data_IF_990459304620
#
_entry.id   IF_990459304620
#
_cell.length_a   1.000
_cell.length_b   1.000
_cell.length_c   1.000
_cell.angle_alpha   90.00
_cell.angle_beta   90.00
_cell.angle_gamma   90.00
#
_symmetry.space_group_name_H-M   'P 1'
#
loop_
_entity.id
_entity.type
_entity.pdbx_description
1 polymer ?
#
# COMPACT_ATOMS: atom_id res chain seq x y z
N UNK A 1 -68.81 -14.29 34.99
CA UNK A 1 -69.89 -14.49 35.25
C UNK A 1 -69.75 -12.95 36.63
N UNK A 2 -70.29 -12.29 37.25
CA UNK A 2 -71.87 -11.97 36.51
C UNK A 2 -72.27 -10.81 36.71
N UNK A 3 -72.86 -10.11 36.11
CA UNK A 3 -73.71 -8.62 36.07
C UNK A 3 -74.78 -8.43 37.43
N UNK A 4 -75.27 -7.27 37.27
CA UNK A 4 -75.88 -6.88 38.22
C UNK A 4 -75.46 -5.88 39.44
N UNK A 5 -76.50 -5.05 39.82
CA UNK A 5 -77.26 -4.09 39.75
C UNK A 5 -77.10 -2.52 39.00
N UNK A 6 -77.80 -2.68 37.93
CA UNK A 6 -78.58 -1.36 37.50
C UNK A 6 -78.87 -0.01 38.66
N UNK A 7 -78.73 0.97 38.92
CA UNK A 7 -79.62 2.07 39.07
C UNK A 7 -79.51 3.60 38.23
N UNK A 8 -80.68 3.34 37.41
CA UNK A 8 -80.98 4.22 36.97
C UNK A 8 -80.66 5.90 36.38
N UNK A 9 -81.17 5.83 35.07
CA UNK A 9 -81.16 7.24 34.24
C UNK A 9 -81.96 8.54 35.38
N UNK A 10 -81.41 9.61 35.04
CA UNK A 10 -81.73 10.82 34.40
C UNK A 10 -80.99 11.48 33.35
N UNK A 11 -81.88 11.32 32.66
CA UNK A 11 -81.25 11.99 31.15
C UNK A 11 -82.11 13.85 31.31
N UNK A 12 -81.21 14.40 31.90
CA UNK A 12 -81.79 15.96 31.53
C UNK A 12 -80.44 16.88 30.25
N UNK A 13 -81.66 16.83 29.38
CA UNK A 13 -80.70 17.56 28.31
C UNK A 13 -80.24 19.06 28.33
N UNK A 14 -79.27 19.46 28.18
CA UNK A 14 -78.39 20.35 28.16
C UNK A 14 -77.21 20.35 28.05
N UNK A 15 -76.80 20.76 26.84
CA UNK A 15 -75.56 21.70 25.61
C UNK A 15 -74.31 20.34 25.59
N UNK A 16 -74.77 20.06 24.18
CA UNK A 16 -73.35 19.06 23.63
C UNK A 16 -72.05 20.69 23.34
N UNK A 17 -71.69 20.81 24.31
CA UNK A 17 -70.51 21.81 24.42
C UNK A 17 -69.50 21.40 23.50
N UNK A 18 -69.17 21.51 22.61
CA UNK A 18 -67.73 20.99 22.56
C UNK A 18 -66.38 21.64 23.08
N UNK A 19 -66.05 20.62 24.10
CA UNK A 19 -64.51 20.50 24.48
C UNK A 19 -63.45 20.99 23.70
N UNK A 20 -63.84 22.19 22.99
CA UNK A 20 -62.31 22.63 22.54
C UNK A 20 -61.12 22.60 23.42
N UNK A 21 -60.59 21.48 23.78
CA UNK A 21 -59.18 21.32 24.41
C UNK A 21 -58.13 22.15 23.78
N UNK A 22 -58.10 23.56 24.39
CA UNK A 22 -57.44 24.82 24.02
C UNK A 22 -56.07 24.11 25.03
N UNK A 23 -55.48 23.74 24.82
CA UNK A 23 -54.31 23.05 25.31
C UNK A 23 -53.17 24.40 25.36
N UNK A 24 -53.82 25.62 25.80
CA UNK A 24 -53.04 27.05 25.73
C UNK A 24 -51.87 26.86 26.39
N UNK A 25 -50.26 26.75 25.78
CA UNK A 25 -49.55 26.24 27.06
C UNK A 25 -49.37 28.18 27.81
N UNK A 26 -49.33 28.34 28.95
CA UNK A 26 -49.63 29.29 29.74
C UNK A 26 -47.86 29.74 29.98
N UNK A 27 -47.75 30.63 29.04
CA UNK A 27 -45.99 30.73 29.05
C UNK A 27 -46.14 31.86 30.35
N UNK A 28 -47.43 32.88 30.58
CA UNK A 28 -46.76 33.26 32.11
C UNK A 28 -46.60 32.57 33.21
N UNK A 29 -47.74 31.54 33.44
CA UNK A 29 -47.61 30.89 34.67
C UNK A 29 -46.32 29.87 34.29
N UNK A 30 -45.33 29.38 33.55
CA UNK A 30 -44.04 29.14 33.53
C UNK A 30 -43.43 30.07 33.72
N UNK A 31 -42.81 31.18 33.20
CA UNK A 31 -42.08 32.23 33.20
C UNK A 31 -42.49 32.41 34.83
N UNK A 32 -43.53 32.84 35.07
CA UNK A 32 -43.56 32.89 36.97
C UNK A 32 -43.06 31.88 37.44
N UNK A 33 -43.13 30.41 37.31
CA UNK A 33 -42.73 29.37 37.69
C UNK A 33 -40.85 29.24 38.00
N UNK A 34 -40.22 29.41 36.81
CA UNK A 34 -38.93 29.81 36.28
C UNK A 34 -38.29 31.02 37.75
N UNK A 35 -38.97 31.98 37.15
CA UNK A 35 -38.54 32.75 37.62
C UNK A 35 -38.38 33.17 39.42
N UNK A 36 -39.77 32.29 39.55
CA UNK A 36 -39.91 32.14 41.87
C UNK A 36 -38.37 31.31 41.81
N UNK A 37 -38.35 29.72 41.23
CA UNK A 37 -36.92 28.93 40.74
C UNK A 37 -35.72 29.73 41.53
N UNK A 38 -35.67 30.73 39.79
CA UNK A 38 -34.10 31.48 39.66
C UNK A 38 -34.13 32.44 41.50
N UNK A 39 -34.80 33.04 41.57
CA UNK A 39 -35.09 33.51 43.32
C UNK A 39 -34.66 32.93 44.18
N UNK A 40 -35.32 31.50 44.64
CA UNK A 40 -34.86 30.61 45.36
C UNK A 40 -33.13 30.01 45.09
N UNK A 41 -32.89 29.59 44.31
CA UNK A 41 -31.31 29.61 43.49
C UNK A 41 -30.52 31.08 43.96
N UNK A 42 -30.76 31.91 43.59
CA UNK A 42 -30.23 33.34 43.90
C UNK A 42 -30.31 33.07 45.30
N UNK A 43 -30.96 32.92 46.87
CA UNK A 43 -30.74 33.70 47.66
C UNK A 43 -30.26 32.19 48.27
N UNK A 44 -30.33 31.04 48.05
CA UNK A 44 -29.34 30.01 48.02
C UNK A 44 -28.11 29.78 47.78
N UNK A 45 -27.55 30.48 46.52
CA UNK A 45 -26.14 31.13 46.28
C UNK A 45 -25.62 32.12 47.28
N UNK A 46 -26.46 33.20 47.38
CA UNK A 46 -25.57 34.11 48.21
C UNK A 46 -25.49 33.36 49.85
N UNK A 47 -26.13 32.42 50.44
CA UNK A 47 -25.81 31.79 51.35
C UNK A 47 -24.88 30.77 51.77
N UNK A 48 -24.92 30.32 50.53
CA UNK A 48 -23.88 29.15 50.44
C UNK A 48 -23.04 29.13 49.91
N UNK A 49 -22.30 30.55 49.20
CA UNK A 49 -21.31 31.07 48.10
C UNK A 49 -20.46 30.23 48.11
N UNK A 50 -19.48 29.81 49.45
CA UNK A 50 -18.07 29.29 49.24
C UNK A 50 -18.25 28.16 48.88
N UNK A 51 -19.38 27.22 50.16
CA UNK A 51 -19.36 25.90 49.27
C UNK A 51 -19.84 25.69 47.71
N UNK A 52 -20.73 26.18 47.04
CA UNK A 52 -21.10 26.39 45.90
C UNK A 52 -20.05 26.90 44.60
N UNK A 53 -18.72 27.98 44.70
CA UNK A 53 -18.06 27.92 44.35
C UNK A 53 -16.97 26.49 44.23
N UNK A 54 -16.94 26.12 45.26
CA UNK A 54 -15.87 24.75 45.68
C UNK A 54 -16.61 24.06 44.45
N UNK A 55 -17.92 23.65 44.57
CA UNK A 55 -18.37 22.36 43.98
C UNK A 55 -18.24 22.79 42.56
N UNK A 56 -18.67 24.28 42.20
CA UNK A 56 -18.68 24.41 40.64
C UNK A 56 -17.07 24.31 40.47
N UNK A 57 -16.37 24.75 40.82
CA UNK A 57 -15.03 24.73 40.42
C UNK A 57 -14.77 22.85 40.43
N UNK A 58 -15.11 22.24 41.30
CA UNK A 58 -14.49 21.15 41.39
C UNK A 58 -15.63 20.51 40.29
N UNK A 59 -16.35 20.59 39.82
CA UNK A 59 -17.53 20.55 38.38
C UNK A 59 -16.47 20.26 37.11
N UNK A 60 -16.58 21.66 37.04
CA UNK A 60 -15.29 22.18 35.98
C UNK A 60 -14.27 21.36 35.68
N UNK A 61 -13.47 20.90 36.96
CA UNK A 61 -11.86 19.87 37.12
C UNK A 61 -12.62 18.91 36.71
N UNK A 62 -13.59 17.96 37.03
CA UNK A 62 -14.20 16.80 36.52
C UNK A 62 -14.15 17.30 35.13
N UNK A 63 -15.07 18.15 34.50
CA UNK A 63 -15.86 18.28 33.56
C UNK A 63 -14.40 18.01 32.42
N UNK A 64 -13.72 18.72 32.75
CA UNK A 64 -11.85 18.81 31.91
C UNK A 64 -11.47 17.78 31.81
N UNK A 65 -11.43 17.05 33.35
CA UNK A 65 -10.84 16.10 33.01
C UNK A 65 -11.32 14.45 32.32
N UNK A 66 -12.72 15.02 32.41
CA UNK A 66 -13.55 14.16 31.61
C UNK A 66 -13.13 14.02 30.02
N UNK A 67 -13.13 15.49 29.05
CA UNK A 67 -12.75 15.54 28.29
C UNK A 67 -11.80 15.48 27.91
N UNK A 68 -10.60 15.84 29.01
CA UNK A 68 -9.09 15.49 28.32
C UNK A 68 -9.00 14.04 28.01
N UNK A 69 -9.26 13.25 28.83
CA UNK A 69 -9.43 11.55 28.86
C UNK A 69 -9.64 10.91 27.61
N UNK A 70 -11.15 11.67 27.07
CA UNK A 70 -12.06 11.36 25.86
C UNK A 70 -11.11 11.89 24.87
N UNK A 71 -10.44 12.63 24.40
CA UNK A 71 -10.23 13.28 23.46
C UNK A 71 -8.41 12.81 23.19
N UNK A 72 -7.65 13.00 24.50
CA UNK A 72 -6.13 12.58 24.34
C UNK A 72 -5.86 10.66 24.54
N UNK A 73 -7.09 9.98 25.31
CA UNK A 73 -6.93 8.99 25.64
C UNK A 73 -7.30 7.87 25.05
N UNK A 74 -8.71 8.18 25.58
CA UNK A 74 -9.45 7.18 24.75
C UNK A 74 -10.06 7.12 23.44
N UNK A 75 -9.86 8.59 22.93
CA UNK A 75 -9.95 8.23 21.28
C UNK A 75 -8.86 9.10 20.03
N UNK A 76 -7.60 9.25 20.78
CA UNK A 76 -5.95 9.51 20.39
C UNK A 76 -6.11 9.28 19.01
N UNK A 77 -6.31 10.22 18.04
CA UNK A 77 -5.58 9.99 16.82
C UNK A 77 -3.98 10.06 16.72
N UNK A 78 -3.42 8.99 16.20
CA UNK A 78 -1.90 8.70 16.17
C UNK A 78 -1.60 9.34 15.03
N UNK A 79 -0.06 10.17 14.51
CA UNK A 79 0.66 10.61 13.54
C UNK A 79 1.21 9.38 13.01
N UNK A 80 1.59 9.58 11.74
CA UNK A 80 2.64 8.42 11.18
C UNK A 80 4.04 8.99 11.80
N UNK A 81 4.66 7.59 11.77
CA UNK A 81 6.27 7.75 12.80
C UNK A 81 5.82 7.78 14.16
N UNK A 82 4.44 7.92 14.43
CA UNK A 82 4.60 7.87 16.06
C UNK A 82 4.28 6.29 16.20
N UNK A 83 5.14 6.26 17.43
CA UNK A 83 5.25 5.23 18.23
C UNK A 83 3.84 4.96 18.96
N UNK A 84 2.80 4.06 19.49
CA UNK A 84 1.90 3.40 20.29
C UNK A 84 1.82 2.40 20.80
N UNK A 85 1.22 2.60 22.24
CA UNK A 85 1.21 0.74 22.63
C UNK A 85 -0.23 0.86 22.58
N UNK A 86 -0.52 -0.60 22.46
CA UNK A 86 -1.94 -1.54 22.35
C UNK A 86 -1.68 -2.61 22.35
N UNK A 87 -2.25 -3.34 23.56
CA UNK A 87 -1.99 -4.39 23.61
C UNK A 87 -0.81 -5.11 24.80
N UNK A 88 -0.47 -6.34 23.92
CA UNK A 88 0.92 -6.35 24.10
C UNK A 88 2.21 -6.38 22.80
N UNK A 89 1.62 -5.21 22.08
CA UNK A 89 2.53 -4.77 21.07
C UNK A 89 2.72 -3.23 21.35
N UNK A 90 4.20 -2.81 20.56
CA UNK A 90 3.98 -1.61 20.35
C UNK A 90 4.19 -1.33 18.69
N UNK A 91 3.56 -0.41 18.25
CA UNK A 91 3.53 -0.19 16.72
C UNK A 91 3.55 1.27 16.35
N UNK A 92 4.33 1.31 15.23
CA UNK A 92 4.63 2.48 14.42
C UNK A 92 4.22 2.63 12.96
N UNK A 93 3.50 3.40 12.76
CA UNK A 93 3.09 2.83 10.87
C UNK A 93 4.11 3.81 9.77
N UNK A 94 5.27 3.47 9.51
CA UNK A 94 6.34 4.09 8.97
C UNK A 94 5.48 5.09 7.65
N UNK A 95 5.87 3.96 6.71
CA UNK A 95 5.27 5.01 5.45
C UNK A 95 3.73 4.00 4.61
N UNK A 96 3.42 4.75 3.66
CA UNK A 96 1.70 4.38 3.37
C UNK A 96 1.97 4.58 2.27
N UNK A 97 1.91 3.51 0.90
CA UNK A 97 2.04 4.12 -0.24
C UNK A 97 0.51 3.63 -1.33
N UNK A 98 0.59 4.40 -2.36
CA UNK A 98 -0.65 3.88 -2.93
C UNK A 98 0.01 3.62 -4.12
N UNK A 99 -0.65 2.61 -5.20
CA UNK A 99 -0.28 2.13 -6.35
C UNK A 99 -1.44 1.36 -6.91
N UNK A 100 -1.54 1.11 -7.84
CA UNK A 100 -2.24 0.35 -8.94
C UNK A 100 -1.11 -0.51 -9.91
N UNK A 101 0.37 -0.30 -9.66
CA UNK A 101 1.23 -1.58 -10.36
C UNK A 101 1.93 -2.00 -9.31
N UNK A 102 2.67 -3.35 -10.19
CA UNK A 102 3.36 -4.01 -9.73
C UNK A 102 4.94 -3.18 -9.23
N UNK A 103 5.95 -4.03 -8.72
CA UNK A 103 7.60 -3.27 -8.85
C UNK A 103 7.91 -3.07 -9.88
N UNK A 104 7.36 -3.49 -10.84
CA UNK A 104 7.84 -4.10 -12.51
C UNK A 104 7.30 -2.71 -13.61
N UNK A 105 6.43 -2.15 -12.81
CA UNK A 105 5.31 -1.15 -13.84
C UNK A 105 3.83 -1.83 -14.29
N UNK A 106 3.84 -2.87 -14.10
CA UNK A 106 2.43 -3.53 -14.76
C UNK A 106 0.99 -3.38 -13.92
N UNK A 107 0.31 -3.00 -14.95
CA UNK A 107 -0.94 -3.11 -13.77
C UNK A 107 -1.78 -4.36 -13.17
N UNK A 108 -2.05 -4.21 -11.43
CA UNK A 108 -2.22 -5.69 -10.96
C UNK A 108 -3.84 -6.12 -11.42
N UNK A 109 -4.38 -4.57 -10.89
CA UNK A 109 -6.14 -4.70 -11.74
C UNK A 109 -6.39 -3.79 -12.10
N UNK A 110 -7.40 -3.98 -12.95
CA UNK A 110 -8.20 -2.56 -13.64
C UNK A 110 -9.26 -2.09 -12.34
N UNK A 111 -9.86 -2.72 -12.09
CA UNK A 111 -10.97 -2.78 -10.79
C UNK A 111 -10.80 -1.90 -9.62
N UNK A 112 -9.24 -2.66 -8.97
CA UNK A 112 -8.76 -1.80 -7.30
C UNK A 112 -7.72 -1.39 -7.51
N UNK A 113 -7.46 -0.52 -6.75
CA UNK A 113 -5.96 -0.37 -6.72
C UNK A 113 -5.79 -1.07 -5.16
N UNK A 114 -4.21 -0.09 -4.92
CA UNK A 114 -3.60 -0.95 -3.35
C UNK A 114 -3.46 0.17 -2.38
N UNK A 115 -3.47 0.12 -1.49
CA UNK A 115 -2.68 1.01 -0.12
C UNK A 115 -1.74 -0.09 0.18
N UNK A 116 -0.66 0.24 0.54
CA UNK A 116 0.57 -0.53 1.52
C UNK A 116 1.06 -0.06 2.63
N UNK A 117 0.64 -0.30 3.86
CA UNK A 117 1.07 0.36 5.34
C UNK A 117 2.59 -0.81 5.62
N UNK A 118 3.50 0.18 5.46
CA UNK A 118 4.41 -0.01 6.30
C UNK A 118 4.64 -0.28 7.84
N UNK A 119 4.15 -1.08 8.81
CA UNK A 119 4.05 -0.93 9.88
C UNK A 119 5.34 -2.20 10.90
N UNK A 120 6.03 -1.23 11.89
CA UNK A 120 7.00 -1.73 13.11
C UNK A 120 6.30 -2.33 13.72
N UNK A 121 6.18 -3.53 14.58
CA UNK A 121 5.57 -4.16 15.82
C UNK A 121 6.86 -4.65 16.72
N UNK A 122 6.32 -4.40 17.70
CA UNK A 122 7.55 -5.04 18.82
C UNK A 122 6.34 -5.59 20.03
N UNK A 123 7.08 -6.91 19.88
CA UNK A 123 6.17 -7.26 21.52
C UNK A 123 6.94 -7.31 22.64
N UNK A 124 5.99 -6.19 23.71
CA UNK A 124 6.55 -5.38 24.75
C UNK A 124 6.06 -6.13 26.03
N UNK A 125 5.21 -7.07 26.35
CA UNK A 125 4.62 -7.65 27.02
C UNK A 125 5.32 -9.11 27.54
N UNK A 126 5.39 -9.77 26.74
CA UNK A 126 5.65 -11.22 26.77
C UNK A 126 6.94 -11.45 26.48
N UNK A 127 8.00 -12.20 27.38
CA UNK A 127 9.04 -12.64 26.97
C UNK A 127 9.19 -14.38 25.95
N UNK A 128 7.84 -14.83 26.01
CA UNK A 128 7.77 -15.86 25.08
C UNK A 128 7.14 -15.06 23.82
N UNK A 129 7.65 -15.64 22.61
CA UNK A 129 7.44 -15.33 21.00
C UNK A 129 5.53 -15.55 21.21
N UNK A 130 5.32 -14.57 20.10
CA UNK A 130 3.66 -13.93 20.18
C UNK A 130 3.36 -13.97 18.95
N UNK A 131 2.11 -14.61 17.99
CA UNK A 131 1.95 -14.49 16.74
C UNK A 131 0.92 -12.96 16.70
N UNK A 132 1.38 -12.14 15.89
CA UNK A 132 0.70 -11.52 14.98
C UNK A 132 -0.53 -11.28 14.55
N UNK A 133 -1.41 -10.70 15.43
CA UNK A 133 -2.95 -10.93 14.64
C UNK A 133 -2.72 -9.59 13.62
N UNK A 134 -2.76 -9.56 12.23
CA UNK A 134 -2.91 -8.78 11.56
C UNK A 134 -4.55 -8.38 10.68
N UNK A 135 -5.41 -9.30 10.99
CA UNK A 135 -6.69 -8.88 10.42
C UNK A 135 -7.62 -7.88 11.61
N UNK A 136 -6.92 -7.60 13.16
CA UNK A 136 -7.36 -6.07 13.77
C UNK A 136 -6.46 -5.04 13.15
N UNK A 137 -6.25 -5.17 12.17
CA UNK A 137 -6.29 -3.77 11.24
C UNK A 137 -6.81 -3.94 10.10
N UNK A 138 -7.90 -2.40 10.22
CA UNK A 138 -8.40 -2.03 8.90
C UNK A 138 -8.07 -0.62 8.29
N UNK A 139 -8.10 -0.72 7.61
CA UNK A 139 -8.75 0.68 6.49
C UNK A 139 -9.79 1.05 6.38
N UNK A 140 -10.01 2.39 7.03
CA UNK A 140 -11.30 3.03 7.39
C UNK A 140 -11.16 4.39 6.21
N UNK A 141 -12.09 3.92 4.71
CA UNK A 141 -12.47 5.24 3.99
C UNK A 141 -13.87 5.64 4.76
N UNK A 142 -13.85 7.15 3.94
CA UNK A 142 -15.38 7.45 4.01
C UNK A 142 -16.55 6.81 3.71
N UNK A 143 -16.57 5.59 2.95
CA UNK A 143 -17.73 4.85 2.65
C UNK A 143 -17.21 3.50 3.54
N UNK A 144 -16.17 2.85 3.21
CA UNK A 144 -16.02 1.41 2.95
C UNK A 144 -14.65 0.93 4.13
N UNK A 145 -15.19 0.16 4.63
CA UNK A 145 -13.92 -0.33 5.72
C UNK A 145 -13.30 -1.53 4.73
N UNK A 146 -11.74 -1.77 5.01
CA UNK A 146 -10.87 -3.16 4.06
C UNK A 146 -10.05 -3.73 5.42
N UNK A 147 -9.76 -4.74 5.72
CA UNK A 147 -9.24 -5.80 6.09
C UNK A 147 -7.69 -6.38 5.20
N UNK A 148 -6.72 -6.17 5.37
CA UNK A 148 -5.50 -6.60 4.75
C UNK A 148 -5.43 -7.67 4.29
N UNK A 149 -4.55 -7.72 2.96
CA UNK A 149 -4.72 -9.32 2.15
C UNK A 149 -3.26 -9.74 1.79
N UNK A 150 -2.99 -10.98 2.26
CA UNK A 150 -1.47 -11.46 1.59
C UNK A 150 -1.46 -12.32 -0.03
N UNK A 151 -3.17 -11.98 -0.34
CA UNK A 151 -3.04 -12.64 -2.07
C UNK A 151 -2.10 -12.08 -2.92
N UNK A 152 -1.56 -10.54 -2.85
CA UNK A 152 -1.00 -9.90 -3.35
C UNK A 152 0.77 -9.56 -3.06
N UNK A 153 1.25 -10.11 -2.35
CA UNK A 153 2.27 -10.11 -1.40
C UNK A 153 3.46 -10.03 -2.47
N UNK A 154 3.60 -10.83 -3.37
CA UNK A 154 4.74 -10.94 -4.46
C UNK A 154 4.65 -9.86 -5.28
N UNK A 155 3.60 -8.76 -5.51
CA UNK A 155 3.51 -7.58 -6.54
C UNK A 155 3.99 -6.70 -5.52
N UNK A 156 4.42 -6.62 -4.18
CA UNK A 156 5.24 -5.42 -3.52
C UNK A 156 6.04 -5.93 -2.39
N UNK A 157 7.11 -7.34 -2.81
CA UNK A 157 8.12 -7.47 -2.10
C UNK A 157 9.39 -6.78 -2.02
N UNK A 158 9.61 -5.44 -3.22
CA UNK A 158 10.24 -4.52 -3.26
C UNK A 158 10.16 -3.59 -1.75
N UNK A 159 8.79 -3.39 -1.28
CA UNK A 159 8.86 -2.40 -0.44
C UNK A 159 9.24 -2.62 1.08
N UNK A 160 9.14 -3.47 0.80
CA UNK A 160 9.23 -4.50 2.38
C UNK A 160 8.48 -6.20 2.51
N UNK A 161 8.29 -7.07 3.68
CA UNK A 161 7.97 -8.07 3.85
C UNK A 161 6.46 -8.06 4.36
N UNK A 162 5.49 -9.12 3.84
CA UNK A 162 4.29 -9.26 4.14
C UNK A 162 4.89 -10.06 5.64
N UNK A 163 3.43 -10.00 6.15
CA UNK A 163 3.05 -11.32 7.80
C UNK A 163 3.09 -12.68 6.92
N UNK A 164 3.86 -13.65 7.78
CA UNK A 164 3.48 -14.92 6.88
C UNK A 164 3.15 -15.73 8.60
N UNK A 165 2.49 -15.20 9.47
CA UNK A 165 2.41 -16.00 10.76
C UNK A 165 4.14 -16.53 11.65
N UNK A 166 4.60 -15.49 11.31
CA UNK A 166 5.87 -14.86 12.46
C UNK A 166 6.25 -14.89 13.55
N UNK A 167 7.06 -15.78 14.07
CA UNK A 167 6.78 -15.50 15.97
C UNK A 167 7.51 -14.61 16.03
N UNK A 168 6.53 -12.84 16.87
CA UNK A 168 7.61 -11.78 17.69
C UNK A 168 8.09 -12.17 18.58
N UNK A 169 9.40 -12.57 19.02
CA UNK A 169 10.52 -12.52 19.72
C UNK A 169 10.32 -10.91 20.56
N UNK A 170 10.34 -10.96 22.39
CA UNK A 170 10.32 -9.83 23.42
C UNK A 170 11.42 -8.68 22.40
N UNK A 171 11.07 -7.70 22.87
CA UNK A 171 11.62 -6.15 22.29
C UNK A 171 12.31 -5.92 21.41
N UNK A 172 12.23 -7.05 20.13
CA UNK A 172 12.69 -7.01 19.08
C UNK A 172 11.50 -6.45 17.71
N UNK A 173 12.17 -5.82 17.15
CA UNK A 173 11.32 -5.07 16.13
C UNK A 173 11.48 -5.60 14.83
N UNK A 174 10.10 -5.67 14.30
CA UNK A 174 10.06 -6.41 13.14
C UNK A 174 9.03 -5.38 12.16
N UNK A 175 9.42 -5.58 10.73
CA UNK A 175 8.58 -4.31 9.91
C UNK A 175 7.78 -5.32 9.05
N UNK A 176 6.58 -5.31 8.86
CA UNK A 176 5.63 -6.00 7.69
C UNK A 176 4.88 -5.04 7.51
N UNK A 177 4.51 -5.09 6.10
CA UNK A 177 3.77 -4.77 5.17
C UNK A 177 2.19 -5.28 5.38
N UNK A 178 1.36 -4.62 5.47
CA UNK A 178 0.15 -4.68 5.18
C UNK A 178 -0.39 -3.83 3.73
N UNK A 179 -1.67 -5.08 3.40
CA UNK A 179 -1.88 -4.51 2.13
C UNK A 179 -3.11 -4.73 2.01
N UNK A 180 -3.89 -3.64 1.61
CA UNK A 180 -5.13 -3.28 1.17
C UNK A 180 -5.70 -3.01 -0.39
N UNK A 181 -6.23 -3.75 -0.22
CA UNK A 181 -7.23 -3.76 -2.11
C UNK A 181 -8.61 -3.03 -2.03
N UNK A 182 -8.23 -1.68 -2.45
CA UNK A 182 -9.57 -0.76 -2.14
C UNK A 182 -9.70 -0.68 -4.13
N UNK A 183 -11.28 -0.33 -3.89
CA UNK A 183 -12.32 -0.36 -4.89
C UNK A 183 -12.08 1.33 -5.75
N UNK A 184 -12.27 1.46 -6.80
CA UNK A 184 -11.88 2.76 -7.73
C UNK A 184 -12.87 3.88 -6.74
N UNK A 185 -14.44 3.05 -6.43
CA UNK A 185 -14.98 4.58 -5.66
C UNK A 185 -14.59 5.15 -4.71
N UNK A 186 -13.82 4.36 -3.93
CA UNK A 186 -13.18 5.27 -2.43
C UNK A 186 -11.33 5.97 -3.00
N UNK A 187 -11.69 6.28 -4.24
CA UNK A 187 -10.34 6.70 -4.45
C UNK A 187 -10.01 8.32 -4.15
N UNK A 188 -9.39 8.98 -3.14
CA UNK A 188 -9.34 10.13 -2.75
C UNK A 188 -9.46 10.79 -1.27
N UNK A 189 -10.66 9.47 -0.90
CA UNK A 189 -11.21 9.55 0.19
C UNK A 189 -10.08 9.97 1.43
N UNK A 190 -10.47 10.47 2.55
CA UNK A 190 -10.13 10.35 3.57
C UNK A 190 -9.36 9.03 4.40
N UNK A 191 -8.04 8.37 4.37
CA UNK A 191 -7.87 7.55 5.02
C UNK A 191 -7.04 7.21 6.50
N UNK A 192 -8.22 6.59 7.35
CA UNK A 192 -7.48 6.59 8.10
C UNK A 192 -7.33 4.56 8.94
N UNK A 193 -6.41 4.51 9.52
CA UNK A 193 -5.75 2.81 10.04
C UNK A 193 -6.89 3.01 11.85
N UNK A 194 -7.36 1.62 11.51
CA UNK A 194 -7.71 1.41 12.80
C UNK A 194 -7.13 0.18 13.48
N UNK A 195 -6.44 0.06 14.67
CA UNK A 195 -6.56 -1.11 15.28
C UNK A 195 -7.38 -1.91 16.70
N UNK A 196 -8.21 -2.81 16.35
CA UNK A 196 -8.75 -3.71 17.47
C UNK A 196 -8.17 -3.66 18.59
N UNK A 197 -7.90 -2.78 19.64
CA UNK A 197 -7.45 -3.47 20.73
C UNK A 197 -8.72 -4.13 21.93
N UNK A 198 -8.86 -5.35 21.57
CA UNK A 198 -9.51 -6.13 22.35
C UNK A 198 -8.81 -6.42 23.77
N UNK A 199 -9.64 -5.99 24.64
CA UNK A 199 -9.09 -6.33 26.24
C UNK A 199 -9.68 -7.17 26.34
N UNK A 200 -10.83 -7.59 26.92
CA UNK A 200 -12.35 -8.25 27.36
C UNK A 200 -13.08 -8.84 26.18
N UNK A 201 -13.82 -9.77 26.44
CA UNK A 201 -15.47 -9.98 25.46
C UNK A 201 -15.98 -8.67 24.90
N UNK A 202 -16.22 -7.95 26.01
CA UNK A 202 -17.03 -6.92 25.96
C UNK A 202 -16.44 -5.35 25.79
N UNK A 203 -14.74 -5.56 25.52
CA UNK A 203 -14.62 -4.16 25.75
C UNK A 203 -13.20 -3.94 24.39
N UNK A 204 -13.62 -3.83 23.26
CA UNK A 204 -13.00 -3.20 22.01
C UNK A 204 -12.39 -1.64 22.14
N UNK A 205 -11.58 -1.35 21.73
CA UNK A 205 -10.38 -0.24 21.91
C UNK A 205 -10.35 0.59 20.47
N UNK A 206 -10.80 1.20 19.77
CA UNK A 206 -10.16 1.53 18.37
C UNK A 206 -8.93 2.51 18.32
N UNK A 207 -7.52 1.96 18.30
CA UNK A 207 -6.68 2.30 17.10
C UNK A 207 -6.82 3.46 16.41
N UNK A 208 -6.64 4.33 16.54
CA UNK A 208 -6.75 5.29 15.24
C UNK A 208 -5.27 6.03 14.64
N UNK A 209 -4.67 5.64 13.56
CA UNK A 209 -3.68 6.13 12.79
C UNK A 209 -4.99 7.12 11.69
N UNK A 210 -4.03 8.29 11.71
CA UNK A 210 -4.42 9.08 10.12
C UNK A 210 -2.79 9.03 9.21
N UNK A 211 -3.85 8.80 8.28
CA UNK A 211 -2.42 8.43 7.47
C UNK A 211 -2.93 9.15 6.21
N UNK A 212 -1.61 9.10 5.10
CA UNK A 212 -0.92 10.23 4.29
C UNK A 212 -0.60 9.04 2.81
N UNK A 213 -0.57 8.06 2.19
CA UNK A 213 -0.58 7.73 1.50
C UNK A 213 0.53 8.30 0.12
N UNK A 214 2.05 7.59 -0.11
CA UNK A 214 2.41 8.36 -1.42
C UNK A 214 1.66 7.47 -2.38
N UNK A 215 1.85 8.60 -3.60
CA UNK A 215 1.43 8.18 -4.69
C UNK A 215 2.20 7.74 -5.73
N UNK A 216 2.57 6.22 -6.07
CA UNK A 216 3.23 6.04 -6.32
C UNK A 216 2.79 5.32 -7.89
N UNK A 217 2.09 5.67 -8.43
CA UNK A 217 1.22 5.41 -9.59
C UNK A 217 1.54 6.26 -11.22
N UNK A 218 1.94 7.33 -10.65
CA UNK A 218 2.98 8.29 -11.77
C UNK A 218 4.24 8.07 -11.89
N UNK A 219 5.17 7.94 -13.64
CA UNK A 219 6.32 7.85 -13.95
C UNK A 219 7.03 8.94 -13.37
N UNK A 220 8.21 9.10 -12.21
CA UNK A 220 9.55 10.08 -12.59
C UNK A 220 10.59 8.99 -13.27
N UNK A 221 10.39 9.82 -14.35
CA UNK A 221 11.66 10.05 -15.61
C UNK A 221 13.03 10.09 -14.73
N UNK A 222 14.00 9.47 -15.12
CA UNK A 222 15.07 9.66 -14.59
C UNK A 222 15.99 9.92 -15.89
N UNK A 223 17.42 10.23 -15.09
CA UNK A 223 18.17 10.69 -16.57
C UNK A 223 18.35 9.51 -17.47
N UNK A 224 18.50 9.58 -18.61
CA UNK A 224 19.22 8.67 -19.51
C UNK A 224 20.40 8.35 -20.18
N UNK A 225 20.79 7.16 -20.18
CA UNK A 225 21.87 6.66 -20.32
C UNK A 225 22.18 5.41 -21.69
N UNK A 226 23.30 6.02 -22.61
CA UNK A 226 23.79 5.22 -23.67
C UNK A 226 24.59 4.34 -23.16
N UNK A 227 24.19 3.24 -24.99
CA UNK A 227 25.67 2.01 -24.79
C UNK A 227 27.00 2.77 -24.54
N UNK A 228 27.29 1.59 -23.77
CA UNK A 228 28.65 1.65 -22.98
C UNK A 228 28.98 3.03 -21.87
N UNK A 229 27.80 3.48 -21.59
CA UNK A 229 27.82 3.78 -19.72
C UNK A 229 27.24 3.09 -18.42
N UNK A 230 27.68 3.32 -17.58
CA UNK A 230 27.01 2.73 -16.51
C UNK A 230 25.59 2.98 -15.72
N UNK A 231 24.50 2.52 -15.47
CA UNK A 231 23.44 2.51 -14.79
C UNK A 231 23.29 2.20 -13.94
N UNK A 232 22.99 2.66 -12.87
CA UNK A 232 22.67 2.59 -11.49
C UNK A 232 21.07 2.45 -10.87
N UNK A 233 20.14 1.40 -11.23
CA UNK A 233 19.11 1.58 -10.25
C UNK A 233 18.89 1.39 -9.37
N UNK A 234 18.19 2.56 -7.65
CA UNK A 234 18.38 1.59 -7.00
C UNK A 234 17.00 1.09 -6.49
N UNK A 235 16.81 0.58 -5.70
CA UNK A 235 15.32 -0.12 -5.11
C UNK A 235 14.95 0.33 -3.65
N UNK A 236 14.13 0.34 -3.57
CA UNK A 236 13.46 0.85 -2.07
C UNK A 236 13.90 -0.43 -1.00
N UNK A 237 14.55 -1.59 -0.84
CA UNK A 237 14.88 -2.14 -0.08
C UNK A 237 16.82 -1.80 0.22
N UNK A 238 16.93 -0.74 -0.23
CA UNK A 238 18.38 -0.17 -0.29
C UNK A 238 19.28 -0.65 -1.57
N UNK A 239 19.41 -2.18 -2.08
CA UNK A 239 20.11 -2.90 -3.05
C UNK A 239 19.99 -1.62 -4.16
N UNK A 240 20.49 -2.42 -5.12
CA UNK A 240 20.52 -1.17 -6.42
C UNK A 240 21.32 -2.85 -7.23
N UNK A 241 20.46 -2.50 -8.49
CA UNK A 241 21.21 -2.79 -9.70
C UNK A 241 21.93 -2.26 -10.37
N UNK A 242 23.27 -2.65 -10.55
CA UNK A 242 24.47 -1.68 -11.60
C UNK A 242 24.68 -2.37 -12.98
N UNK A 243 25.12 -1.65 -13.91
CA UNK A 243 24.91 -2.71 -14.64
C UNK A 243 25.91 -1.60 -16.25
N UNK A 244 26.44 -2.17 -16.91
CA UNK A 244 26.97 -1.47 -18.61
C UNK A 244 26.73 -2.86 -19.22
N UNK A 245 25.93 -1.95 -20.45
CA UNK A 245 25.94 -2.91 -22.09
C UNK A 245 26.52 -2.39 -22.84
N UNK A 246 27.78 -2.71 -23.18
CA UNK A 246 29.24 -2.53 -23.69
C UNK A 246 28.55 -2.49 -25.79
N UNK A 247 27.82 -3.60 -26.09
CA UNK A 247 28.09 -3.43 -27.91
C UNK A 247 26.42 -4.12 -27.41
N UNK A 248 25.56 -4.28 -29.01
CA UNK A 248 24.58 -5.41 -29.31
C UNK A 248 25.17 -5.60 -30.51
N UNK A 249 24.61 -7.22 -31.36
CA UNK A 249 24.00 -7.30 -31.84
C UNK A 249 23.03 -8.21 -31.93
N UNK A 250 22.01 -8.64 -33.42
CA UNK A 250 21.50 -9.53 -34.15
C UNK A 250 21.66 -10.44 -34.68
N UNK A 251 21.14 -11.55 -34.20
CA UNK A 251 21.76 -12.63 -35.19
C UNK A 251 20.91 -14.12 -35.26
N UNK A 252 20.85 -14.30 -36.52
CA UNK A 252 19.99 -16.10 -36.65
C UNK A 252 20.54 -16.51 -35.48
N UNK A 253 21.50 -16.77 -35.30
CA UNK A 253 21.91 -18.39 -34.27
C UNK A 253 23.41 -17.65 -33.23
N UNK A 254 23.17 -18.19 -32.02
CA UNK A 254 24.41 -17.70 -30.85
C UNK A 254 24.44 -19.40 -30.36
N UNK A 255 25.38 -19.09 -29.10
CA UNK A 255 25.10 -20.11 -28.13
C UNK A 255 26.16 -19.72 -27.19
N UNK A 256 25.73 -20.72 -25.49
CA UNK A 256 26.37 -20.22 -24.51
C UNK A 256 26.92 -21.99 -23.94
N UNK A 257 27.66 -21.40 -23.35
CA UNK A 257 28.09 -22.71 -22.25
C UNK A 257 27.20 -22.33 -21.02
N UNK A 258 27.03 -23.65 -20.37
CA UNK A 258 26.56 -23.76 -18.86
C UNK A 258 27.31 -25.36 -18.18
N UNK A 259 27.28 -25.13 -17.26
CA UNK A 259 27.24 -26.26 -16.16
C UNK A 259 25.94 -27.20 -16.03
N UNK A 260 26.30 -28.24 -15.87
CA UNK A 260 24.99 -29.39 -15.95
C UNK A 260 25.98 -30.55 -15.39
N UNK A 261 24.82 -31.65 -15.31
CA UNK A 261 25.55 -32.70 -14.98
C UNK A 261 24.80 -33.88 -15.96
N UNK A 262 25.33 -34.33 -17.37
CA UNK A 262 25.01 -35.73 -18.07
C UNK A 262 24.26 -36.79 -16.77
N UNK A 263 24.94 -36.69 -15.66
CA UNK A 263 24.50 -38.37 -14.73
C UNK A 263 25.11 -37.15 -12.93
N UNK A 264 24.82 -37.80 -12.70
CA UNK A 264 25.23 -37.91 -10.79
C UNK A 264 26.40 -38.18 -10.83
N UNK A 265 26.97 -38.32 -11.45
CA UNK A 265 29.05 -38.53 -11.62
C UNK A 265 29.26 -38.13 -12.47
N UNK A 266 28.92 -37.33 -13.59
CA UNK A 266 29.49 -36.55 -14.65
C UNK A 266 29.16 -35.37 -14.81
N UNK A 267 29.58 -34.17 -14.34
CA UNK A 267 29.07 -33.01 -14.02
C UNK A 267 30.53 -32.19 -15.32
N UNK A 268 30.04 -31.34 -16.10
CA UNK A 268 30.89 -30.39 -16.77
C UNK A 268 30.28 -29.33 -17.15
N UNK A 269 31.18 -28.82 -18.23
CA UNK A 269 30.96 -27.39 -19.19
C UNK A 269 30.39 -28.00 -20.39
N UNK A 270 28.91 -27.67 -20.46
CA UNK A 270 28.00 -28.08 -21.96
C UNK A 270 27.85 -27.17 -23.05
N UNK A 271 27.92 -26.63 -24.25
CA UNK A 271 27.98 -26.10 -25.40
C UNK A 271 26.36 -25.85 -25.26
N UNK A 272 25.28 -25.08 -25.46
CA UNK A 272 23.91 -25.09 -26.43
C UNK A 272 24.06 -24.08 -27.29
N UNK A 273 23.30 -24.42 -28.14
CA UNK A 273 23.07 -23.51 -29.62
C UNK A 273 21.47 -22.60 -29.61
N UNK A 274 21.51 -21.87 -29.74
CA UNK A 274 20.38 -20.81 -29.77
C UNK A 274 19.62 -20.25 -30.72
N UNK A 275 19.17 -20.95 -31.84
CA UNK A 275 18.42 -21.04 -32.76
C UNK A 275 17.26 -20.03 -32.95
N UNK A 276 17.30 -18.89 -33.46
CA UNK A 276 16.46 -17.72 -33.54
C UNK A 276 14.66 -18.42 -34.38
N UNK A 277 15.22 -19.22 -35.14
CA UNK A 277 14.04 -20.26 -35.41
C UNK A 277 12.91 -20.89 -34.35
N UNK A 278 13.67 -21.01 -33.33
CA UNK A 278 13.39 -22.08 -32.57
C UNK A 278 12.59 -21.35 -31.38
N UNK A 279 12.25 -19.98 -31.98
CA UNK A 279 10.79 -19.21 -31.13
C UNK A 279 9.78 -18.78 -32.35
N UNK A 280 8.81 -19.13 -31.60
CA UNK A 280 7.33 -18.22 -32.36
C UNK A 280 7.38 -17.47 -32.54
N UNK A 281 7.14 -17.02 -34.55
CA UNK A 281 7.32 -15.66 -35.07
C UNK A 281 8.67 -15.25 -35.48
N UNK A 282 8.93 -14.06 -36.56
CA UNK A 282 9.64 -13.63 -37.20
C UNK A 282 10.79 -12.95 -36.03
N UNK A 283 11.99 -13.70 -35.70
CA UNK A 283 12.61 -13.47 -34.65
C UNK A 283 14.33 -13.25 -34.79
N UNK A 284 14.74 -12.37 -33.64
CA UNK A 284 16.16 -12.68 -33.98
C UNK A 284 17.01 -12.90 -32.37
N UNK A 285 17.86 -13.44 -31.96
CA UNK A 285 18.77 -13.34 -31.12
C UNK A 285 19.68 -11.88 -30.94
N UNK A 286 18.98 -11.39 -29.84
CA UNK A 286 19.64 -9.73 -29.60
C UNK A 286 20.96 -10.45 -28.44
N UNK A 287 22.27 -10.53 -28.86
CA UNK A 287 23.38 -10.54 -28.18
C UNK A 287 24.24 -9.42 -27.76
N UNK A 288 23.96 -9.28 -25.89
CA UNK A 288 24.95 -8.14 -25.40
C UNK A 288 25.59 -8.15 -24.27
N UNK A 289 27.34 -8.16 -24.77
CA UNK A 289 28.01 -8.43 -23.52
C UNK A 289 28.05 -7.33 -22.72
N UNK A 290 27.98 -7.19 -21.50
CA UNK A 290 27.26 -6.88 -20.49
C UNK A 290 28.56 -6.63 -19.00
N UNK A 291 28.42 -5.80 -18.38
CA UNK A 291 29.13 -5.97 -17.12
C UNK A 291 27.93 -5.58 -16.00
N UNK A 292 27.86 -6.48 -14.77
CA UNK A 292 26.72 -6.08 -13.68
C UNK A 292 27.38 -6.12 -12.52
N UNK A 293 26.50 -5.92 -10.98
CA UNK A 293 27.00 -6.21 -10.12
C UNK A 293 26.15 -7.86 -10.00
N UNK A 294 25.26 -8.21 -9.95
CA UNK A 294 24.54 -9.60 -10.32
C UNK A 294 25.65 -10.89 -10.54
N UNK A 295 25.37 -11.57 -9.71
CA UNK A 295 26.15 -13.07 -9.27
C UNK A 295 26.57 -13.99 -10.62
N UNK A 296 25.32 -13.80 -11.37
CA UNK A 296 25.28 -14.92 -12.73
C UNK A 296 24.26 -14.21 -13.65
N UNK A 297 24.96 -14.74 -14.64
CA UNK A 297 24.01 -14.06 -15.92
C UNK A 297 22.28 -14.48 -16.13
N UNK A 298 21.91 -15.30 -15.18
CA UNK A 298 20.81 -15.70 -15.27
C UNK A 298 19.87 -14.47 -14.47
N UNK A 299 20.81 -14.90 -13.25
CA UNK A 299 19.72 -12.97 -12.47
C UNK A 299 19.43 -12.12 -13.12
N UNK A 300 20.47 -11.36 -13.84
CA UNK A 300 20.71 -10.46 -14.54
C UNK A 300 19.35 -10.02 -15.93
N UNK A 301 19.78 -11.45 -16.27
CA UNK A 301 19.02 -12.22 -17.73
C UNK A 301 17.19 -11.65 -16.97
N UNK A 302 17.16 -12.38 -15.93
CA UNK A 302 15.87 -12.26 -15.13
C UNK A 302 15.46 -10.79 -14.75
N UNK A 303 16.32 -10.46 -14.29
CA UNK A 303 16.05 -8.48 -13.76
C UNK A 303 15.67 -7.77 -15.40
N UNK A 304 16.79 -7.98 -16.36
CA UNK A 304 16.09 -6.91 -17.83
C UNK A 304 15.28 -7.35 -18.29
N UNK A 305 14.52 -9.04 -18.15
CA UNK A 305 13.28 -9.19 -18.97
C UNK A 305 12.15 -8.96 -17.95
N UNK A 306 12.39 -8.76 -16.60
CA UNK A 306 11.82 -8.62 -15.50
C UNK A 306 10.68 -6.68 -15.53
N UNK A 307 11.62 -6.24 -15.52
CA UNK A 307 11.54 -4.90 -15.04
C UNK A 307 11.77 -4.30 -16.90
N UNK A 308 12.44 -4.83 -17.47
CA UNK A 308 12.95 -4.09 -18.88
C UNK A 308 11.36 -4.10 -20.13
N UNK A 309 11.36 -3.55 -20.71
CA UNK A 309 10.56 -3.34 -21.85
C UNK A 309 11.04 -2.71 -23.00
N UNK A 310 11.15 -3.39 -24.34
CA UNK A 310 12.25 -2.90 -25.16
C UNK A 310 11.39 -2.18 -25.79
N UNK A 311 11.77 -0.75 -25.86
CA UNK A 311 10.77 0.42 -26.84
C UNK A 311 11.94 0.86 -28.20
N UNK A 312 11.05 0.61 -29.87
CA UNK A 312 11.77 0.86 -30.86
C UNK A 312 11.18 1.54 -31.86
N UNK A 313 11.78 2.07 -32.67
CA UNK A 313 11.07 2.75 -33.84
C UNK A 313 11.48 2.51 -35.47
N UNK A 314 10.64 1.71 -36.21
CA UNK A 314 10.48 1.41 -37.11
C UNK A 314 10.00 2.05 -38.56
N UNK A 315 10.83 3.16 -39.41
CA UNK A 315 9.82 4.06 -40.23
C UNK A 315 9.45 5.33 -39.11
N UNK A 316 8.25 5.95 -39.01
CA UNK A 316 7.60 6.65 -38.44
C UNK A 316 6.81 5.60 -37.27
N UNK A 317 6.98 4.55 -37.22
CA UNK A 317 6.28 3.80 -35.58
C UNK A 317 6.79 3.42 -34.93
N UNK A 318 6.65 4.09 -33.32
CA UNK A 318 6.96 3.90 -32.20
C UNK A 318 6.59 2.15 -31.77
N UNK A 319 7.34 1.26 -31.29
CA UNK A 319 6.82 0.06 -30.96
C UNK A 319 7.71 -0.40 -29.45
N UNK A 320 6.58 -0.94 -28.91
CA UNK A 320 6.99 -1.11 -27.31
C UNK A 320 6.70 -2.84 -27.59
N UNK A 321 7.06 -3.62 -26.58
CA UNK A 321 6.86 -4.64 -26.65
C UNK A 321 7.92 -4.87 -25.27
N UNK A 322 7.31 -6.37 -24.37
CA UNK A 322 8.21 -7.32 -23.23
C UNK A 322 9.58 -7.95 -23.69
N UNK A 323 10.36 -7.67 -23.16
CA UNK A 323 11.68 -8.27 -22.85
C UNK A 323 11.74 -9.39 -23.00
N UNK A 324 11.96 -10.72 -23.59
CA UNK A 324 12.02 -12.53 -23.17
C UNK A 324 13.53 -12.74 -23.72
N UNK A 325 13.99 -13.55 -22.83
CA UNK A 325 15.48 -13.88 -22.43
C UNK A 325 15.21 -15.49 -23.66
N UNK A 326 16.33 -15.58 -23.94
CA UNK A 326 16.69 -16.81 -24.95
C UNK A 326 16.89 -18.14 -24.04
N UNK A 327 17.66 -17.73 -22.85
CA UNK A 327 17.94 -18.36 -22.37
C UNK A 327 17.56 -18.87 -20.63
N UNK A 328 17.23 -20.26 -20.43
CA UNK A 328 16.69 -20.04 -18.98
C UNK A 328 16.87 -20.86 -17.88
N UNK A 329 18.07 -20.98 -18.03
CA UNK A 329 19.11 -21.66 -16.75
C UNK A 329 20.33 -20.81 -16.77
N UNK A 330 21.27 -21.07 -16.01
CA UNK A 330 22.45 -20.91 -15.37
C UNK A 330 23.12 -20.54 -16.41
N UNK A 331 24.31 -19.71 -16.58
CA UNK A 331 25.32 -19.84 -18.16
C UNK A 331 26.52 -19.19 -17.69
N UNK A 332 27.65 -19.80 -18.46
CA UNK A 332 28.66 -18.92 -17.81
C UNK A 332 29.57 -17.73 -19.11
N UNK A 333 29.73 -16.64 -18.26
CA UNK A 333 29.86 -15.78 -19.42
C UNK A 333 28.98 -14.32 -19.38
N UNK A 334 29.54 -12.79 -19.65
CA UNK A 334 28.21 -11.86 -19.29
C UNK A 334 28.24 -11.55 -20.49
N UNK A 335 27.30 -12.20 -21.67
CA UNK A 335 26.27 -11.73 -22.11
C UNK A 335 25.04 -12.26 -22.13
N UNK A 336 24.27 -11.25 -22.38
CA UNK A 336 22.67 -11.26 -22.47
C UNK A 336 22.03 -11.74 -23.49
N UNK A 337 20.90 -12.88 -23.74
CA UNK A 337 20.49 -13.49 -24.81
C UNK A 337 18.64 -13.25 -25.10
N UNK A 338 18.42 -12.16 -25.73
CA UNK A 338 17.51 -11.57 -25.90
C UNK A 338 16.42 -12.23 -26.68
N UNK A 339 15.34 -12.36 -27.19
CA UNK A 339 14.74 -12.97 -27.91
C UNK A 339 13.59 -11.63 -28.32
N UNK A 340 14.19 -11.02 -29.51
CA UNK A 340 13.31 -9.69 -30.36
C UNK A 340 12.67 -10.08 -31.65
N UNK A 341 11.72 -8.89 -31.57
CA UNK A 341 11.46 -9.37 -33.39
C UNK A 341 12.65 -8.81 -34.47
N UNK A 342 12.04 -9.91 -35.53
CA UNK A 342 13.09 -9.34 -37.04
C UNK A 342 13.27 -8.22 -37.69
N UNK A 343 12.21 -7.56 -37.26
CA UNK A 343 12.25 -6.21 -37.59
C UNK A 343 12.93 -4.99 -37.20
N UNK A 344 13.74 -5.37 -35.91
CA UNK A 344 14.64 -4.38 -35.25
C UNK A 344 15.29 -4.15 -35.93
N UNK A 345 16.08 -4.94 -36.82
CA UNK A 345 17.09 -4.93 -37.77
C UNK A 345 16.87 -3.71 -38.79
N UNK A 346 15.64 -2.65 -38.57
CA UNK A 346 15.20 -1.84 -39.57
C UNK A 346 15.01 -0.76 -38.70
N UNK A 347 15.16 -1.10 -37.58
CA UNK A 347 14.86 -0.02 -36.67
C UNK A 347 16.03 1.43 -36.53
N UNK A 348 15.37 2.38 -36.40
CA UNK A 348 16.26 3.81 -36.29
C UNK A 348 16.65 3.76 -34.75
N UNK A 349 15.82 3.53 -33.92
CA UNK A 349 15.76 4.04 -32.50
C UNK A 349 15.57 2.72 -31.62
N UNK A 350 16.71 2.48 -30.81
CA UNK A 350 16.27 1.31 -30.23
C UNK A 350 16.67 1.23 -28.99
N UNK A 351 15.52 1.35 -27.63
CA UNK A 351 16.02 1.64 -26.21
C UNK A 351 15.43 0.82 -24.86
N UNK A 352 16.08 0.66 -24.29
CA UNK A 352 15.66 -0.18 -23.09
C UNK A 352 15.04 0.28 -21.88
N UNK A 353 13.67 0.75 -21.79
CA UNK A 353 13.04 1.15 -20.50
C UNK A 353 12.95 0.17 -19.07
N UNK A 354 13.25 0.78 -18.35
CA UNK A 354 13.36 -0.23 -17.14
C UNK A 354 12.45 0.27 -16.29
N UNK A 355 11.24 0.16 -15.92
CA UNK A 355 10.24 0.81 -14.67
C UNK A 355 10.67 0.06 -13.00
N UNK A 356 10.85 0.73 -12.56
CA UNK A 356 11.03 0.18 -11.15
C UNK A 356 10.13 1.38 -10.23
N UNK A 357 9.00 0.36 -9.69
CA UNK A 357 7.98 1.55 -9.09
C UNK A 357 7.61 2.90 -10.17
N UNK A 358 7.90 3.49 -9.29
CA UNK A 358 7.28 4.74 -9.80
C UNK A 358 8.23 5.48 -10.59
N UNK A 359 9.76 5.06 -10.86
CA UNK A 359 10.46 5.34 -11.78
C UNK A 359 10.67 4.84 -13.66
N UNK A 360 11.22 5.38 -14.02
CA UNK A 360 11.38 4.61 -15.36
C UNK A 360 12.59 5.76 -16.09
N UNK A 361 13.50 4.67 -16.11
CA UNK A 361 14.52 4.61 -16.93
C UNK A 361 14.86 4.10 -18.14
N UNK A 362 15.67 5.23 -18.72
CA UNK A 362 15.85 4.96 -20.08
C UNK A 362 17.23 4.39 -20.52
N UNK A 363 17.19 3.19 -21.18
CA UNK A 363 18.73 2.84 -21.82
C UNK A 363 18.75 2.83 -23.39
N UNK A 364 19.62 4.02 -24.09
CA UNK A 364 19.61 4.29 -25.20
C UNK A 364 20.23 2.78 -26.14
N UNK A 365 20.27 2.08 -26.65
CA UNK A 365 20.84 1.36 -27.50
C UNK A 365 21.49 1.87 -28.90
N UNK A 366 20.29 2.29 -29.73
CA UNK A 366 20.70 3.18 -31.30
C UNK A 366 19.82 4.54 -30.81
N UNK A 367 19.84 5.40 -31.70
CA UNK A 367 19.55 6.32 -31.83
C UNK A 367 20.03 7.09 -33.07
N UNK A 368 18.96 7.99 -33.70
CA UNK A 368 19.34 8.85 -35.24
C UNK A 368 20.41 9.70 -34.52
N UNK A 369 21.37 9.53 -35.13
CA UNK A 369 22.35 10.63 -35.22
C UNK A 369 23.91 10.39 -34.26
N UNK A 370 23.88 8.60 -34.15
CA UNK A 370 25.22 8.34 -33.39
C UNK A 370 25.52 6.89 -34.07
N UNK A 371 26.11 7.19 -35.54
CA UNK A 371 26.50 5.83 -35.67
C UNK A 371 27.81 5.34 -34.59
N UNK A 372 27.27 4.07 -34.14
CA UNK A 372 28.08 3.64 -33.84
C UNK A 372 29.85 3.80 -34.25
N UNK A 373 30.43 3.68 -34.14
CA UNK A 373 31.88 4.04 -34.54
C UNK A 373 32.79 1.91 -33.93
N UNK A 374 31.51 1.08 -35.53
CA UNK A 374 32.61 0.26 -35.64
C UNK A 374 33.69 0.21 -36.07
N UNK A 375 34.91 -0.20 -35.16
CA UNK A 375 36.38 -0.08 -35.41
C UNK A 375 36.14 -1.35 -36.58
N UNK A 376 36.24 -1.40 -37.59
CA UNK A 376 37.01 -1.88 -38.79
C UNK A 376 38.27 -1.36 -39.15
N UNK A 377 39.14 -2.11 -38.23
CA UNK A 377 40.91 -2.18 -38.80
C UNK A 377 41.27 -2.96 -37.42
N UNK A 378 42.17 -4.01 -37.58
CA UNK A 378 42.86 -4.46 -39.15
C UNK A 378 42.66 -5.77 -38.59
N UNK A 379 43.65 -6.51 -39.91
CA UNK A 379 44.82 -7.25 -40.20
C UNK A 379 44.91 -7.98 -39.56
#
# INVERSE_FOLDING_TARGET
FGFNEDREFIAEAGDDEEVELDVEFDYHATLRFIKGKLRELKYFYGEHRKLINVLLIAFIAFGLWQGYTYVFVTNRVYAQNEYFKANSYRFKVNNVYFTDKDYAGNLISTTNKYIIVSLDIENVTSKSPITFDYERWSLVTDRNRYVPSTSKSDEFRDLGTTYKNDLLEYQKVYTFLLIYEIKNEDLGSNYTLYYEEVQNANSVYDRKVKIKPIDLTNYQETDTKYIGEEMTIPFYDDTQAIFNLTAYQLVDQSGYYYEGCASAKECGVYYRELLASSFAGSNKIMYIPYTSNYSTGLLFSNFITRQGKLVYKVGDTTKTTTLKSAVTRNYRGNFLYLVVPAELENATEIEFQFVVRDKLYHYVLKSEGKESETDESTT
#
